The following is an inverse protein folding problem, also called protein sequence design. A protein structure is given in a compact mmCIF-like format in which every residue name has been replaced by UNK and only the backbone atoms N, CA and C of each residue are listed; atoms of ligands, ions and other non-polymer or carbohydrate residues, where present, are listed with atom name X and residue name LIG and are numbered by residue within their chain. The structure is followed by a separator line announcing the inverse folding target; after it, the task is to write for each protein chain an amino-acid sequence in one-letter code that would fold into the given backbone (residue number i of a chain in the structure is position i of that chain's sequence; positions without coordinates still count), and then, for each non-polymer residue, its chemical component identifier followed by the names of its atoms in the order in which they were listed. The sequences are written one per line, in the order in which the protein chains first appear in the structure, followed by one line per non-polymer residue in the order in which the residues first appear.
data_IF_162193586386
#
_entry.id   IF_162193586386
#
_cell.length_a   1.000
_cell.length_b   1.000
_cell.length_c   1.000
_cell.angle_alpha   90.00
_cell.angle_beta   90.00
_cell.angle_gamma   90.00
#
_symmetry.space_group_name_H-M   'P 1'
#
loop_
_entity.id
_entity.type
_entity.pdbx_description
1 polymer ?
#
# COMPACT_ATOMS: atom_id res chain seq x y z
N UNK A 1 -10.59 -7.15 -2.89
CA UNK A 1 -9.76 -7.47 -3.54
C UNK A 1 -7.91 -6.95 -3.21
N UNK A 2 -7.11 -7.85 -3.20
CA UNK A 2 -5.82 -6.79 -2.88
C UNK A 2 -5.16 -6.45 -4.01
N UNK A 3 -4.35 -5.48 -3.70
CA UNK A 3 -3.46 -4.83 -4.58
C UNK A 3 -1.95 -4.29 -4.22
N UNK A 4 -1.25 -4.54 -4.76
CA UNK A 4 0.40 -4.18 -4.56
C UNK A 4 0.69 -2.70 -5.20
N UNK A 5 0.97 -1.93 -3.86
CA UNK A 5 1.53 -0.84 -4.76
C UNK A 5 3.33 -0.71 -4.10
N UNK A 6 3.81 -0.58 -5.54
CA UNK A 6 5.04 -0.26 -5.80
C UNK A 6 5.91 1.28 -5.49
N UNK A 7 6.37 2.01 -3.81
CA UNK A 7 6.68 2.69 -4.88
C UNK A 7 8.20 3.43 -4.89
N UNK A 8 8.59 4.05 -5.45
CA UNK A 8 9.83 4.41 -6.05
C UNK A 8 9.91 6.15 -5.61
N UNK A 9 11.32 5.68 -4.42
CA UNK A 9 11.12 7.27 -3.33
C UNK A 9 12.33 7.75 -4.09
N UNK A 10 11.85 9.47 -4.06
CA UNK A 10 12.62 9.97 -4.98
C UNK A 10 13.04 11.07 -3.70
N UNK A 11 12.10 10.78 -2.65
CA UNK A 11 12.51 12.00 -1.30
C UNK A 11 12.64 10.84 -0.45
N UNK A 12 13.18 10.12 0.23
CA UNK A 12 13.37 8.82 1.58
C UNK A 12 12.76 9.46 2.41
N UNK A 13 13.54 10.90 2.87
CA UNK A 13 13.24 11.94 3.80
C UNK A 13 11.75 12.02 4.07
N UNK A 14 11.09 12.88 3.55
CA UNK A 14 10.00 13.35 3.15
C UNK A 14 8.76 12.22 3.09
N UNK A 15 9.21 10.85 2.13
CA UNK A 15 8.38 9.59 2.46
C UNK A 15 8.32 9.42 3.58
N UNK A 16 9.45 9.18 4.66
CA UNK A 16 9.30 8.46 5.70
C UNK A 16 8.46 9.28 6.96
N UNK A 17 8.78 11.17 6.67
CA UNK A 17 7.46 11.71 7.08
C UNK A 17 6.83 11.57 7.42
N UNK A 18 5.95 11.47 6.02
CA UNK A 18 4.68 11.21 5.45
C UNK A 18 3.90 10.26 5.91
N UNK A 19 4.40 8.91 6.42
CA UNK A 19 3.91 7.71 6.49
C UNK A 19 3.02 7.09 8.04
N UNK A 20 3.50 7.91 9.12
CA UNK A 20 2.59 8.40 10.16
C UNK A 20 0.89 9.21 10.11
N UNK A 21 1.48 10.50 9.41
CA UNK A 21 -0.20 10.84 9.03
C UNK A 21 -0.65 10.51 7.84
N UNK A 22 -0.19 9.56 7.02
CA UNK A 22 -1.21 8.63 6.24
C UNK A 22 -1.90 7.72 6.56
N UNK A 23 -1.18 6.71 7.65
CA UNK A 23 -1.56 6.17 8.19
C UNK A 23 -3.06 6.48 8.82
N UNK A 24 -3.16 6.95 9.57
CA UNK A 24 -4.04 8.06 10.50
C UNK A 24 -5.30 8.79 9.29
N UNK A 25 -4.97 9.09 8.20
CA UNK A 25 -6.27 9.16 7.25
C UNK A 25 -6.55 7.93 5.80
N UNK A 26 -6.19 6.57 5.99
CA UNK A 26 -6.91 5.65 5.71
C UNK A 26 -8.10 5.63 5.89
N UNK A 27 -8.70 5.59 4.80
CA UNK A 27 -10.31 5.14 4.73
C UNK A 27 -11.00 3.73 5.13
N UNK A 28 -11.74 3.60 5.82
CA UNK A 28 -12.31 2.79 6.48
C UNK A 28 -12.46 1.65 5.60
N UNK A 29 -12.93 1.82 4.23
CA UNK A 29 -12.50 1.42 2.97
C UNK A 29 -11.73 0.15 2.58
N UNK A 30 -10.56 0.96 3.32
CA UNK A 30 -9.08 0.30 2.38
C UNK A 30 -8.72 0.15 4.06
N UNK A 31 -7.80 -1.27 3.77
CA UNK A 31 -6.84 -1.93 5.07
C UNK A 31 -5.53 -1.57 3.71
N UNK A 32 -4.29 -1.51 5.17
CA UNK A 32 -2.57 -1.41 4.49
C UNK A 32 -2.78 -2.58 5.38
N UNK A 33 -2.48 -3.48 4.73
CA UNK A 33 -2.08 -4.73 5.40
C UNK A 33 -0.20 -4.89 5.29
N UNK A 34 0.64 -4.13 4.60
CA UNK A 34 1.90 -4.94 4.97
C UNK A 34 2.70 -3.52 4.15
N UNK A 35 3.60 -2.98 4.70
CA UNK A 35 4.54 -2.42 4.25
C UNK A 35 6.16 -2.43 4.33
N UNK A 36 7.13 -2.86 3.22
CA UNK A 36 7.75 -2.92 3.35
C UNK A 36 9.18 -2.05 3.05
N UNK A 37 9.73 -1.20 3.77
CA UNK A 37 10.66 -0.28 2.64
C UNK A 37 11.99 -1.07 2.79
N UNK A 38 12.81 -1.10 1.37
CA UNK A 38 13.68 -0.97 1.13
C UNK A 38 15.27 -0.35 2.15
N UNK A 39 16.11 -1.48 2.21
CA UNK A 39 17.18 -1.33 2.93
C UNK A 39 17.88 0.50 2.98
N UNK A 40 18.29 1.12 1.36
CA UNK A 40 18.57 2.14 1.41
C UNK A 40 16.90 3.44 1.00
N UNK A 41 15.95 3.12 1.28
CA UNK A 41 14.73 4.34 1.19
C UNK A 41 14.76 4.08 -0.06
N UNK A 42 15.16 3.68 -1.09
CA UNK A 42 14.78 4.53 -2.36
C UNK A 42 13.53 3.30 -2.55
N UNK A 43 13.10 2.21 -2.21
CA UNK A 43 11.83 1.77 -2.74
C UNK A 43 11.10 1.19 -1.72
N UNK A 44 9.43 0.49 -1.78
CA UNK A 44 8.90 0.40 -0.57
C UNK A 44 7.92 -0.28 -1.42
N UNK A 45 7.23 -1.89 -1.10
CA UNK A 45 6.09 -2.36 -1.34
C UNK A 45 5.00 -2.36 -0.25
N UNK A 46 3.98 -2.07 -0.69
CA UNK A 46 2.46 -2.45 0.20
C UNK A 46 1.62 -2.75 -0.28
N UNK A 47 0.72 -3.64 0.62
CA UNK A 47 -0.10 -4.51 0.31
C UNK A 47 -1.38 -3.82 0.73
N UNK A 48 -2.69 -3.61 -0.02
CA UNK A 48 -3.20 -3.25 0.55
C UNK A 48 -4.42 -4.13 -0.04
N UNK A 49 -5.64 -3.52 0.63
CA UNK A 49 -7.25 -4.71 0.48
C UNK A 49 -8.08 -3.12 0.40
N UNK A 50 -8.62 -3.34 -0.83
CA UNK A 50 -9.75 -2.32 -1.04
C UNK A 50 -10.47 -2.01 -2.09
N UNK A 51 -11.85 -2.05 -2.48
CA UNK A 51 -12.08 -2.02 -3.35
C UNK A 51 -12.46 -2.43 -5.16
N UNK A 52 -11.16 -1.17 -5.38
CA UNK A 52 -10.66 -0.74 -6.94
C UNK A 52 -9.21 -0.95 -6.34
N UNK A 53 -8.25 -1.01 -7.62
CA UNK A 53 -6.78 0.01 -7.61
C UNK A 53 -7.08 1.12 -7.61
N UNK A 54 -7.89 1.85 -8.48
CA UNK A 54 -7.96 3.26 -8.43
C UNK A 54 -8.47 4.24 -7.13
N UNK A 55 -8.84 3.68 -5.99
CA UNK A 55 -9.38 3.94 -4.44
C UNK A 55 -7.90 4.25 -4.33
N UNK A 56 -7.29 3.03 -3.99
CA UNK A 56 -5.63 2.96 -3.29
C UNK A 56 -4.58 4.09 -4.80
N UNK A 57 -5.13 3.89 -5.49
CA UNK A 57 -4.02 5.30 -6.06
C UNK A 57 -4.33 5.95 -5.90
N UNK A 58 -5.72 6.68 -5.73
CA UNK A 58 -5.87 7.93 -5.86
C UNK A 58 -5.63 8.46 -4.14
N UNK A 59 -5.53 7.65 -3.63
CA UNK A 59 -5.20 7.60 -1.64
C UNK A 59 -3.20 7.76 -1.78
N UNK A 60 -3.12 6.54 -2.35
CA UNK A 60 -1.70 7.00 -2.57
C UNK A 60 -0.93 8.10 -3.04
N UNK A 61 -1.03 8.21 -4.15
CA UNK A 61 -0.71 9.13 -5.00
C UNK A 61 -1.15 10.49 -4.14
N UNK A 62 -1.88 10.81 -3.66
CA UNK A 62 -2.25 12.59 -3.10
C UNK A 62 -1.49 12.07 -1.61
N UNK A 63 -1.11 10.97 -1.33
CA UNK A 63 -0.43 11.25 -0.32
C UNK A 63 1.11 11.40 -0.34
N UNK A 64 1.70 11.08 -1.86
CA UNK A 64 3.20 11.51 -1.54
C UNK A 64 3.17 11.90 -2.77
N UNK A 65 2.56 12.94 -3.46
CA UNK A 65 2.95 13.78 -4.01
C UNK A 65 4.45 14.28 -3.53
N UNK A 66 5.12 14.41 -4.60
CA UNK A 66 6.90 14.70 -4.25
C UNK A 66 7.57 14.00 -3.62
N UNK A 67 7.11 12.81 -3.42
CA UNK A 67 7.83 12.22 -2.45
C UNK A 67 8.29 10.46 -3.46
N UNK A 68 7.43 10.01 -4.06
CA UNK A 68 7.29 9.02 -4.85
C UNK A 68 6.78 9.13 -6.28
N UNK A 69 6.82 7.88 -7.31
CA UNK A 69 6.34 7.44 -7.90
C UNK A 69 6.15 5.97 -7.91
N UNK A 70 4.63 6.02 -8.31
CA UNK A 70 4.11 4.77 -7.66
C UNK A 70 3.41 3.97 -8.77
N UNK A 71 3.64 2.47 -8.36
CA UNK A 71 3.22 2.12 -9.45
C UNK A 71 2.10 0.33 -8.73
N UNK A 72 0.59 0.41 -9.11
CA UNK A 72 0.06 -0.40 -8.53
C UNK A 72 -0.17 -1.77 -9.55
N UNK A 73 -1.07 -2.76 -8.90
CA UNK A 73 -1.16 -3.84 -9.61
C UNK A 73 -2.46 -4.83 -8.96
N UNK A 74 -3.54 -5.20 -9.59
CA UNK A 74 -4.24 -5.96 -8.86
C UNK A 74 -3.69 -7.20 -8.93
N UNK A 75 -4.39 -7.99 -7.66
CA UNK A 75 -3.18 -9.45 -7.11
C UNK A 75 -4.24 -10.48 -7.48
N UNK A 76 -4.05 -11.38 -8.06
CA UNK A 76 -5.03 -12.83 -8.22
C UNK A 76 -4.63 -13.63 -7.42
N UNK A 77 -6.16 -13.39 -6.05
CA UNK A 77 -5.83 -13.63 -4.88
C UNK A 77 -5.88 -15.09 -4.78
N UNK A 78 -6.43 -16.06 -5.72
CA UNK A 78 -6.55 -17.39 -5.58
C UNK A 78 -5.30 -17.91 -6.01
N UNK A 79 -4.33 -17.16 -6.95
CA UNK A 79 -2.79 -17.90 -7.34
C UNK A 79 -1.99 -16.98 -6.44
N UNK A 80 -2.00 -16.00 -5.16
CA UNK A 80 -1.22 -15.53 -4.57
C UNK A 80 -0.85 -16.43 -3.26
N UNK A 81 0.38 -16.14 -2.77
CA UNK A 81 0.96 -16.78 -1.71
C UNK A 81 1.62 -16.02 -0.74
N UNK A 82 0.61 -16.01 0.41
CA UNK A 82 1.49 -14.87 1.88
C UNK A 82 0.53 -13.66 1.91
N UNK A 83 -1.07 -13.78 1.32
CA UNK A 83 -1.92 -12.71 0.96
C UNK A 83 -1.97 -12.93 2.86
N UNK A 84 -2.17 -11.67 3.67
CA UNK A 84 -3.06 -11.60 5.04
C UNK A 84 -3.94 -12.09 5.01
N UNK A 85 -4.15 -13.49 5.89
CA UNK A 85 -5.65 -13.74 6.10
C UNK A 85 -6.56 -12.57 6.79
N UNK A 86 -7.53 -12.32 6.20
CA UNK A 86 -8.66 -11.55 7.08
C UNK A 86 -8.81 -12.45 7.81
N UNK A 87 -9.07 -12.77 9.05
CA UNK A 87 -10.17 -13.52 9.27
C UNK A 87 -10.97 -14.41 9.03
N UNK A 88 -10.73 -13.96 8.71
CA UNK A 88 -11.47 -14.77 8.52
C UNK A 88 -11.42 -15.86 8.83
N UNK A 89 -10.99 -14.93 8.36
CA UNK A 89 -11.60 -15.84 7.79
C UNK A 89 -11.71 -16.67 8.34
N UNK A 90 -11.69 -16.36 8.74
CA UNK A 90 -11.72 -16.89 9.23
C UNK A 90 -12.47 -17.45 9.82
N UNK A 91 -12.64 -17.42 9.47
CA UNK A 91 -13.45 -18.03 9.83
C UNK A 91 -13.71 -18.65 9.65
N UNK A 92 -13.63 -18.96 9.33
CA UNK A 92 -14.22 -19.20 9.35
C UNK A 92 -14.90 -19.89 9.68
#
# INVERSE_FOLDING_TARGET
MHVIAVHNITDPEGFGAAVGPTLEKIPSSMTLHSMFPSEDGTQAVCVWQAGSVEDVRSFVDGATVDLARNEYFPVVDAQAIGLPQVASTATA
#
